data_IF_080853870093
#
_entry.id   IF_080853870093
#
_cell.length_a   1.000
_cell.length_b   1.000
_cell.length_c   1.000
_cell.angle_alpha   90.00
_cell.angle_beta   90.00
_cell.angle_gamma   90.00
#
_symmetry.space_group_name_H-M   'P 1'
#
loop_
_entity.id
_entity.type
_entity.pdbx_description
1 polymer ?
#
# COMPACT_ATOMS: atom_id res chain seq x y z
N UNK A 1 25.76 -16.53 17.39
CA UNK A 1 25.08 -15.95 17.11
C UNK A 1 24.69 -14.27 18.32
N UNK A 2 24.69 -13.65 17.48
CA UNK A 2 24.91 -12.10 17.88
C UNK A 2 23.63 -11.75 18.23
N UNK A 3 22.92 -11.18 19.02
CA UNK A 3 21.31 -10.88 20.03
C UNK A 3 21.90 -9.51 20.64
N UNK A 4 20.74 -8.67 19.78
CA UNK A 4 21.01 -7.07 20.30
C UNK A 4 19.47 -7.18 21.08
N UNK A 5 19.31 -6.49 22.12
CA UNK A 5 18.19 -6.24 22.89
C UNK A 5 18.46 -4.75 23.29
N UNK A 6 16.99 -4.22 23.20
CA UNK A 6 17.43 -2.56 23.50
C UNK A 6 15.65 -2.29 24.41
N UNK A 7 15.74 -2.07 25.59
CA UNK A 7 14.85 -1.55 26.23
C UNK A 7 14.48 0.06 26.52
N UNK A 8 13.02 0.13 26.35
CA UNK A 8 13.27 2.13 26.52
C UNK A 8 12.85 2.09 27.54
N UNK A 9 13.32 3.06 28.56
CA UNK A 9 13.67 3.70 29.88
C UNK A 9 13.34 4.73 30.25
N UNK A 10 11.94 4.64 30.42
CA UNK A 10 11.37 5.97 30.24
C UNK A 10 9.74 6.15 31.19
N UNK A 11 9.44 7.25 31.92
CA UNK A 11 8.55 7.11 32.80
C UNK A 11 6.93 7.17 32.14
N UNK A 12 7.38 7.10 30.88
CA UNK A 12 5.75 6.88 30.07
C UNK A 12 5.73 5.35 29.20
N UNK A 13 4.63 4.79 29.70
CA UNK A 13 4.43 3.31 28.17
C UNK A 13 5.29 3.69 26.94
N UNK A 14 6.09 2.45 26.34
CA UNK A 14 5.91 2.66 24.86
C UNK A 14 5.60 3.43 23.87
N UNK A 15 3.76 2.73 23.74
CA UNK A 15 2.91 2.69 22.79
C UNK A 15 2.56 4.34 22.79
N UNK A 16 2.68 5.01 24.29
CA UNK A 16 2.01 6.18 24.14
C UNK A 16 3.52 7.40 23.73
N UNK A 17 4.49 6.64 23.46
CA UNK A 17 5.61 8.05 22.91
C UNK A 17 5.78 7.41 21.83
N UNK A 18 5.60 6.30 21.11
CA UNK A 18 5.85 5.83 19.83
C UNK A 18 4.84 6.82 18.94
N UNK A 19 3.78 7.64 19.33
CA UNK A 19 2.64 8.50 18.46
C UNK A 19 3.64 9.50 18.42
N UNK A 20 4.33 10.02 19.60
CA UNK A 20 5.23 11.32 19.39
C UNK A 20 6.53 11.22 18.70
N UNK A 21 7.03 9.79 18.04
CA UNK A 21 8.08 10.07 17.14
C UNK A 21 7.66 9.81 15.91
N UNK A 22 6.41 9.02 15.52
CA UNK A 22 5.74 9.27 14.08
C UNK A 22 4.82 9.86 13.82
N UNK A 23 4.76 10.77 12.99
CA UNK A 23 2.89 11.18 12.46
C UNK A 23 2.30 9.80 11.78
N UNK A 24 1.79 9.39 12.88
CA UNK A 24 0.65 7.99 12.31
C UNK A 24 -0.41 8.93 11.84
N UNK A 25 -0.83 9.94 12.14
CA UNK A 25 -2.12 11.01 11.53
C UNK A 25 -1.58 10.62 9.70
N UNK A 26 -0.58 11.59 9.91
CA UNK A 26 0.41 11.63 8.02
C UNK A 26 0.09 10.28 7.43
N UNK A 27 0.77 9.67 8.19
CA UNK A 27 0.96 8.12 7.57
C UNK A 27 -1.05 7.12 7.01
N UNK A 28 -1.32 7.78 8.07
CA UNK A 28 -2.92 7.03 7.91
C UNK A 28 -3.29 8.00 6.87
N UNK A 29 -3.17 9.02 6.32
CA UNK A 29 -3.70 10.07 5.44
C UNK A 29 -2.96 9.22 3.90
N UNK A 30 -1.58 9.17 3.99
CA UNK A 30 -1.10 7.87 2.83
C UNK A 30 -2.07 7.42 2.35
N UNK A 31 -2.14 6.01 3.58
CA UNK A 31 -3.10 5.27 3.05
C UNK A 31 -4.89 5.39 2.53
N UNK A 32 -5.23 6.04 2.97
CA UNK A 32 -6.24 7.06 2.75
C UNK A 32 -6.42 7.38 1.16
N UNK A 33 -5.74 8.32 1.30
CA UNK A 33 -5.34 9.11 -0.57
C UNK A 33 -5.20 7.74 -1.56
N UNK A 34 -4.76 6.81 -0.97
CA UNK A 34 -4.28 5.14 -1.60
C UNK A 34 -5.96 4.66 -2.40
N UNK A 35 -6.24 4.49 -0.57
CA UNK A 35 -7.77 3.54 -0.99
C UNK A 35 -8.68 5.11 -1.66
N UNK A 36 -8.59 5.97 -1.50
CA UNK A 36 -9.71 6.65 -2.46
C UNK A 36 -9.56 6.43 -4.20
N UNK A 37 -8.36 6.34 -4.41
CA UNK A 37 -7.84 6.14 -5.69
C UNK A 37 -8.07 4.73 -6.38
N UNK A 38 -7.90 4.01 -5.39
CA UNK A 38 -7.76 2.41 -5.80
C UNK A 38 -9.31 1.91 -5.66
N UNK A 39 -10.25 2.69 -4.67
CA UNK A 39 -12.09 2.37 -4.70
C UNK A 39 -12.68 2.53 -5.88
N UNK A 40 -12.41 3.08 -7.15
CA UNK A 40 -13.04 3.30 -8.72
C UNK A 40 -12.10 1.59 -9.59
N UNK A 41 -10.96 1.90 -9.44
CA UNK A 41 -10.38 1.05 -10.52
C UNK A 41 -10.92 -0.15 -9.51
N UNK A 42 -10.62 -0.65 -8.27
CA UNK A 42 -11.16 -1.84 -7.97
C UNK A 42 -12.31 -2.25 -7.97
N UNK A 43 -13.20 -1.54 -8.23
CA UNK A 43 -14.76 -1.76 -8.30
C UNK A 43 -14.73 -2.02 -10.11
N UNK A 44 -14.29 -1.53 -10.93
CA UNK A 44 -13.94 -1.75 -12.12
C UNK A 44 -13.61 -2.99 -12.56
N UNK A 45 -12.58 -3.43 -12.00
CA UNK A 45 -11.93 -5.15 -12.36
C UNK A 45 -12.45 -6.31 -11.45
N UNK A 46 -13.09 -5.72 -10.53
CA UNK A 46 -13.97 -6.55 -10.08
C UNK A 46 -15.42 -7.66 -10.43
N UNK A 47 -15.60 -6.68 -11.21
CA UNK A 47 -16.73 -7.65 -12.27
C UNK A 47 -16.02 -8.20 -13.62
N UNK A 48 -14.74 -8.27 -13.14
CA UNK A 48 -14.17 -8.87 -14.68
C UNK A 48 -13.46 -9.94 -14.57
N UNK A 49 -13.93 -11.03 -15.24
CA UNK A 49 -12.87 -12.20 -14.58
C UNK A 49 -11.66 -12.59 -15.39
N UNK A 50 -11.80 -11.99 -16.81
CA UNK A 50 -10.82 -11.59 -17.86
C UNK A 50 -10.56 -10.52 -17.91
N UNK A 51 -8.87 -10.09 -18.16
CA UNK A 51 -8.63 -8.61 -18.60
C UNK A 51 -7.77 -9.02 -20.16
N UNK A 52 -8.66 -7.91 -20.74
CA UNK A 52 -8.49 -8.36 -22.10
C UNK A 52 -8.06 -6.97 -22.56
N UNK A 53 -8.30 -5.89 -21.96
CA UNK A 53 -7.87 -4.30 -22.42
C UNK A 53 -6.24 -4.33 -22.06
N UNK A 54 -5.25 -4.45 -22.66
CA UNK A 54 -4.05 -4.20 -21.63
C UNK A 54 -3.36 -3.34 -21.93
N UNK A 55 -4.02 -2.38 -22.65
CA UNK A 55 -3.12 -1.01 -22.41
C UNK A 55 -4.05 -0.20 -21.31
N UNK A 56 -5.53 -0.51 -21.16
CA UNK A 56 -6.41 0.10 -20.13
C UNK A 56 -5.68 -0.67 -18.30
N UNK A 57 -5.44 -1.71 -18.41
CA UNK A 57 -4.92 -2.47 -17.43
C UNK A 57 -3.32 -1.71 -16.63
N UNK A 58 -2.81 -1.59 -18.23
CA UNK A 58 -1.48 -0.49 -18.00
C UNK A 58 -1.55 0.63 -17.37
N UNK A 59 -2.35 1.38 -17.83
CA UNK A 59 -2.77 2.72 -17.11
C UNK A 59 -3.14 2.82 -16.02
N UNK A 60 -3.97 1.75 -15.63
CA UNK A 60 -4.99 1.95 -14.12
C UNK A 60 -3.98 0.92 -13.13
N UNK A 61 -2.87 0.12 -13.88
CA UNK A 61 -2.19 -0.27 -12.76
C UNK A 61 -0.93 0.70 -12.43
N UNK A 62 -0.52 1.53 -13.32
CA UNK A 62 0.10 2.38 -13.02
C UNK A 62 0.30 3.42 -12.14
N UNK A 63 -1.21 4.25 -12.36
CA UNK A 63 -2.14 5.07 -11.44
C UNK A 63 -1.99 4.54 -10.14
N UNK A 64 -2.18 3.10 -10.22
CA UNK A 64 -2.59 2.53 -8.49
C UNK A 64 -1.14 2.69 -7.81
N UNK A 65 -0.18 2.38 -8.81
CA UNK A 65 1.53 2.10 -8.43
C UNK A 65 2.05 3.32 -7.76
N UNK A 66 1.43 3.99 -9.05
CA UNK A 66 2.16 5.77 -8.25
C UNK A 66 1.72 6.29 -7.36
N UNK A 67 0.51 5.83 -6.97
CA UNK A 67 -0.11 6.45 -5.38
C UNK A 67 0.51 5.41 -4.33
N UNK A 68 0.57 4.30 -4.50
CA UNK A 68 1.07 3.02 -3.46
C UNK A 68 2.56 3.66 -3.43
N UNK A 69 3.08 3.66 -3.70
CA UNK A 69 4.82 3.60 -3.86
C UNK A 69 5.14 4.92 -2.55
N UNK A 70 4.34 5.47 -2.41
CA UNK A 70 4.91 6.69 -1.22
C UNK A 70 4.77 5.95 0.26
N UNK A 71 3.52 5.25 0.28
CA UNK A 71 3.45 4.58 1.90
C UNK A 71 4.34 3.53 2.25
N UNK A 72 5.30 2.34 1.47
CA UNK A 72 6.80 1.98 1.83
C UNK A 72 8.06 3.08 2.67
N UNK A 73 7.85 4.32 2.26
CA UNK A 73 8.71 5.01 2.86
C UNK A 73 8.30 6.55 3.61
N UNK A 74 7.09 6.28 3.75
CA UNK A 74 6.34 6.68 4.98
C UNK A 74 5.95 5.91 6.09
N UNK A 75 6.17 4.81 6.20
CA UNK A 75 5.26 4.17 6.61
C UNK A 75 7.21 3.17 7.77
N UNK A 76 6.81 3.06 8.92
CA UNK A 76 8.31 2.57 9.93
C UNK A 76 7.97 1.23 10.15
N UNK A 77 6.68 0.40 9.45
CA UNK A 77 6.65 -0.88 9.80
C UNK A 77 6.34 -1.43 11.02
N UNK A 78 5.73 -0.01 11.78
CA UNK A 78 5.47 -0.65 13.40
C UNK A 78 4.91 -1.95 13.97
N UNK A 79 4.62 -2.47 15.01
CA UNK A 79 4.12 -3.73 15.35
C UNK A 79 2.43 -3.25 15.91
N UNK A 80 1.48 -4.34 15.52
CA UNK A 80 0.22 -3.68 15.89
C UNK A 80 -0.13 -2.90 17.12
N UNK A 81 0.22 -3.67 17.95
CA UNK A 81 0.28 -3.11 19.64
C UNK A 81 0.42 -1.57 19.64
N UNK A 82 1.51 -0.57 18.71
CA UNK A 82 1.79 0.32 18.33
C UNK A 82 0.48 1.17 17.64
N UNK A 83 0.04 0.52 16.80
CA UNK A 83 -0.71 1.39 15.83
C UNK A 83 -1.98 1.22 16.56
N UNK A 84 -3.30 2.64 15.53
CA UNK A 84 -4.28 2.92 15.79
C UNK A 84 -5.02 1.56 15.67
N UNK A 85 -6.28 1.55 16.58
CA UNK A 85 -6.82 0.67 16.41
C UNK A 85 -7.53 0.29 15.08
N UNK A 86 -8.00 1.32 13.80
CA UNK A 86 -8.57 1.63 12.95
C UNK A 86 -7.34 2.20 11.91
N UNK A 87 -6.59 1.10 11.56
CA UNK A 87 -5.43 1.54 10.89
C UNK A 87 -5.45 1.39 9.68
N UNK A 88 -5.48 2.14 8.65
CA UNK A 88 -6.11 2.31 7.11
C UNK A 88 -5.24 1.24 6.49
N UNK A 89 -3.81 1.01 6.89
CA UNK A 89 -2.81 0.47 6.30
C UNK A 89 -3.26 -0.66 5.90
N UNK A 90 -3.77 -1.64 6.61
CA UNK A 90 -4.23 -2.96 6.79
C UNK A 90 -5.24 -3.17 5.44
N UNK A 91 -6.18 -2.28 4.94
CA UNK A 91 -7.42 -2.25 4.08
C UNK A 91 -6.45 -1.93 2.90
N UNK A 92 -5.70 -0.71 3.31
CA UNK A 92 -5.32 -0.47 2.04
C UNK A 92 -4.07 -1.59 1.11
N UNK A 93 -3.00 -1.91 2.12
CA UNK A 93 -2.03 -3.12 1.49
C UNK A 93 -2.71 -4.19 1.13
N UNK A 94 -4.39 -4.51 1.27
CA UNK A 94 -5.02 -5.74 0.83
C UNK A 94 -5.66 -5.13 -0.68
N UNK A 95 -5.76 -4.03 -0.96
CA UNK A 95 -6.90 -3.32 -1.91
C UNK A 95 -5.84 -3.28 -2.59
N UNK A 96 -4.54 -3.11 -2.34
CA UNK A 96 -3.09 -3.12 -3.59
C UNK A 96 -2.71 -4.29 -4.07
N UNK A 97 -2.65 -5.35 -2.87
CA UNK A 97 -2.26 -6.81 -4.00
C UNK A 97 -3.23 -7.25 -4.69
N UNK A 98 -4.85 -7.41 -4.35
CA UNK A 98 -5.94 -7.19 -5.07
C UNK A 98 -6.32 -6.60 -6.04
N UNK A 99 -5.43 -5.49 -6.45
CA UNK A 99 -5.00 -4.94 -8.09
C UNK A 99 -3.58 -5.04 -8.59
N UNK A 100 -2.66 -5.71 -7.63
CA UNK A 100 -1.69 -6.34 -8.45
C UNK A 100 -1.43 -7.39 -8.73
N UNK A 101 -2.42 -8.75 -8.42
CA UNK A 101 -2.42 -9.60 -8.52
C UNK A 101 -3.19 -9.66 -10.08
N UNK A 102 -4.19 -8.82 -10.14
CA UNK A 102 -4.96 -8.95 -11.70
C UNK A 102 -3.97 -8.36 -12.54
N UNK A 103 -3.97 -7.45 -12.34
CA UNK A 103 -3.31 -5.88 -13.58
C UNK A 103 -2.10 -5.74 -13.83
N UNK A 104 -0.93 -6.59 -12.71
CA UNK A 104 0.41 -6.67 -12.97
C UNK A 104 1.03 -6.93 -14.32
N UNK A 105 0.48 -8.48 -14.03
CA UNK A 105 0.56 -8.89 -15.25
C UNK A 105 0.36 -8.58 -17.25
N UNK A 106 -0.88 -8.19 -17.16
CA UNK A 106 -1.56 -7.61 -18.25
C UNK A 106 -1.20 -6.47 -18.76
N UNK A 107 -0.61 -5.13 -17.36
CA UNK A 107 0.30 -4.32 -17.79
C UNK A 107 1.41 -4.33 -18.23
N UNK A 108 2.32 -5.02 -17.69
CA UNK A 108 3.51 -5.84 -18.48
C UNK A 108 3.41 -6.56 -20.10
N UNK A 109 2.40 -6.86 -20.22
CA UNK A 109 2.20 -7.53 -21.75
C UNK A 109 2.31 -6.08 -22.46
N UNK A 110 1.11 -5.57 -21.96
CA UNK A 110 0.95 -3.85 -23.08
C UNK A 110 2.65 -3.52 -23.13
N UNK A 111 3.49 -3.27 -22.57
CA UNK A 111 4.91 -2.88 -22.56
C UNK A 111 5.64 -3.60 -23.43
N UNK A 112 5.20 -4.97 -22.90
CA UNK A 112 6.34 -6.19 -24.57
C UNK A 112 5.61 -5.82 -25.62
N UNK A 113 4.21 -5.76 -25.79
CA UNK A 113 4.13 -5.84 -27.20
C UNK A 113 4.01 -4.50 -27.99
N UNK A 114 4.57 -3.13 -27.42
CA UNK A 114 4.75 -1.85 -27.91
C UNK A 114 5.99 -2.05 -27.85
N UNK A 115 7.05 -2.29 -27.25
CA UNK A 115 8.42 -2.56 -27.46
C UNK A 115 9.07 -3.72 -28.40
N UNK A 116 8.34 -4.19 -28.94
CA UNK A 116 8.58 -5.39 -30.02
C UNK A 116 8.36 -4.85 -31.36
N UNK A 117 7.58 -3.52 -31.61
CA UNK A 117 7.32 -2.69 -32.72
C UNK A 117 8.47 -1.91 -32.86
#
# INVERSE_FOLDING_TARGET
>A
MNIFSAEHIAFTPTPSVVQEWWDLDGIQEVYNSFSRTAKPVIKYWSTRNIVTDSAKAFRDYTTILTNWRHAPYFDPGLPEEFLPKSWAGYQATENFFKVHDKLAGPALNFVFNIAKK
#
